data_IF_959062353594
#
_entry.id   IF_959062353594
#
_cell.length_a   1.000
_cell.length_b   1.000
_cell.length_c   1.000
_cell.angle_alpha   90.00
_cell.angle_beta   90.00
_cell.angle_gamma   90.00
#
_symmetry.space_group_name_H-M   'P 1'
#
loop_
_entity.id
_entity.type
_entity.pdbx_description
1 polymer ?
#
# COMPACT_ATOMS: atom_id res chain seq x y z
N UNK A 1 16.16 20.67 16.02
CA UNK A 1 14.96 19.80 14.93
C UNK A 1 15.54 18.07 14.88
N UNK A 2 14.32 17.33 15.41
CA UNK A 2 14.24 15.83 14.67
C UNK A 2 14.32 15.90 14.15
N UNK A 3 15.28 14.68 13.06
CA UNK A 3 14.56 14.58 11.79
C UNK A 3 14.08 13.12 12.18
N UNK A 4 13.07 12.68 11.01
CA UNK A 4 11.93 11.94 10.90
C UNK A 4 12.27 10.47 11.78
N UNK A 5 14.03 10.14 11.05
CA UNK A 5 14.30 8.89 11.58
C UNK A 5 14.46 8.50 13.31
N UNK A 6 15.01 10.23 13.77
CA UNK A 6 14.84 10.15 15.21
C UNK A 6 13.43 10.01 15.72
N UNK A 7 12.64 10.72 14.81
CA UNK A 7 10.99 11.00 15.63
C UNK A 7 10.24 9.56 15.86
N UNK A 8 10.80 8.97 14.23
CA UNK A 8 9.91 7.66 14.11
C UNK A 8 10.50 6.03 15.66
N UNK A 9 12.05 6.48 16.26
CA UNK A 9 12.55 5.85 17.23
C UNK A 9 12.05 6.07 17.87
N UNK A 10 11.46 7.26 18.33
CA UNK A 10 10.67 8.04 19.82
C UNK A 10 9.13 7.11 19.52
N UNK A 11 8.45 7.46 18.80
CA UNK A 11 7.13 6.37 18.53
C UNK A 11 7.22 5.45 18.88
N UNK A 12 8.11 4.66 18.36
CA UNK A 12 8.36 3.21 18.38
C UNK A 12 8.72 2.44 19.87
N UNK A 13 8.89 3.88 20.92
CA UNK A 13 8.79 3.28 22.07
C UNK A 13 7.82 3.27 23.09
N UNK A 14 6.85 4.46 22.37
CA UNK A 14 5.58 4.52 23.02
C UNK A 14 4.68 4.02 22.61
N UNK A 15 4.81 3.17 20.98
CA UNK A 15 3.22 2.05 20.59
C UNK A 15 4.08 0.84 20.13
N UNK A 16 4.27 0.59 21.34
CA UNK A 16 4.69 -1.41 21.59
C UNK A 16 3.77 -2.47 20.73
N UNK A 17 2.26 -2.02 20.86
CA UNK A 17 1.44 -3.33 20.61
C UNK A 17 1.00 -3.04 19.30
N UNK A 18 0.94 -1.95 18.95
CA UNK A 18 0.11 -1.23 17.30
C UNK A 18 1.22 -1.58 16.29
N UNK A 19 0.44 -2.51 15.20
CA UNK A 19 1.21 -2.94 14.32
C UNK A 19 1.02 -2.16 13.09
N UNK A 20 -0.07 -1.69 12.74
CA UNK A 20 -0.20 -0.66 11.73
C UNK A 20 -0.08 0.94 12.80
N UNK A 21 0.00 2.12 12.20
CA UNK A 21 -0.76 3.48 12.33
C UNK A 21 -0.53 4.35 11.78
N UNK A 22 -0.85 5.95 12.00
CA UNK A 22 -0.76 6.51 11.39
C UNK A 22 0.31 7.90 12.70
N UNK A 23 1.21 8.66 11.65
CA UNK A 23 1.44 9.92 12.50
C UNK A 23 1.51 10.91 11.88
N UNK A 24 2.02 12.49 12.40
CA UNK A 24 1.94 13.50 11.78
C UNK A 24 3.83 14.06 12.28
N UNK A 25 4.74 14.49 11.04
CA UNK A 25 5.66 15.05 10.55
C UNK A 25 6.12 16.06 10.21
N UNK A 26 6.39 17.19 10.67
CA UNK A 26 6.53 18.33 9.66
C UNK A 26 5.20 18.67 8.89
N UNK A 27 4.05 18.76 9.34
CA UNK A 27 2.64 18.79 8.66
C UNK A 27 2.07 17.75 7.55
N UNK A 28 3.31 16.53 7.30
CA UNK A 28 2.72 15.72 6.76
C UNK A 28 2.46 14.57 7.70
N UNK A 29 1.26 13.89 7.02
CA UNK A 29 0.97 12.47 7.73
C UNK A 29 1.76 11.26 6.93
N UNK A 30 1.88 10.39 7.69
CA UNK A 30 3.10 8.75 7.80
C UNK A 30 2.59 7.63 7.99
N UNK A 31 2.18 6.47 7.31
CA UNK A 31 1.89 5.49 8.17
C UNK A 31 3.05 4.32 8.44
N UNK A 32 3.16 4.07 9.55
CA UNK A 32 4.06 3.30 10.09
C UNK A 32 3.52 1.67 10.06
N UNK A 33 4.70 0.54 9.54
CA UNK A 33 3.90 -0.94 9.45
C UNK A 33 5.20 -1.60 9.52
N UNK A 34 4.65 -2.05 11.23
CA UNK A 34 5.58 -3.23 11.95
C UNK A 34 5.03 -4.77 11.03
N UNK A 35 6.71 -5.42 11.20
CA UNK A 35 6.29 -6.84 11.22
C UNK A 35 5.60 -7.64 12.37
N UNK A 36 4.66 -8.30 11.79
CA UNK A 36 4.11 -9.28 12.63
C UNK A 36 4.87 -10.26 13.62
N UNK A 37 4.81 -9.86 15.18
CA UNK A 37 5.83 -10.66 15.77
C UNK A 37 4.75 -11.96 16.43
N UNK A 38 4.40 -11.91 16.69
CA UNK A 38 3.07 -13.27 16.64
C UNK A 38 2.38 -13.45 15.68
N UNK A 39 1.80 -14.44 15.58
CA UNK A 39 0.65 -15.63 14.66
C UNK A 39 -0.53 -15.92 15.93
N UNK A 40 -1.41 -14.73 15.94
CA UNK A 40 -2.12 -15.64 16.81
C UNK A 40 -2.95 -16.33 16.23
N UNK A 41 -3.73 -17.53 16.85
CA UNK A 41 -4.41 -18.85 16.04
C UNK A 41 -4.01 -19.97 16.85
N UNK A 42 -5.14 -20.92 16.14
CA UNK A 42 -4.54 -22.53 16.77
C UNK A 42 -2.72 -22.90 15.60
N UNK A 43 -2.51 -24.31 16.22
CA UNK A 43 -1.75 -24.84 16.08
C UNK A 43 -1.38 -25.01 14.11
N UNK A 44 -2.23 -24.72 13.95
CA UNK A 44 -2.76 -25.36 12.66
C UNK A 44 -2.63 -24.18 11.64
N UNK A 45 -2.70 -23.11 12.56
CA UNK A 45 -3.12 -21.50 11.77
C UNK A 45 -1.83 -20.91 11.71
N UNK A 46 -0.71 -21.42 12.27
CA UNK A 46 0.79 -21.07 12.54
C UNK A 46 2.05 -22.00 11.37
N UNK A 47 1.01 -23.22 11.67
CA UNK A 47 1.95 -24.07 10.15
C UNK A 47 1.41 -23.21 8.58
N UNK A 48 0.11 -22.99 8.16
CA UNK A 48 -0.39 -22.52 7.12
C UNK A 48 0.12 -21.56 6.65
N UNK A 49 0.19 -20.47 7.75
CA UNK A 49 0.50 -18.57 8.09
C UNK A 49 1.87 -18.54 6.82
N UNK A 50 2.04 -17.69 5.95
CA UNK A 50 2.86 -17.46 5.31
C UNK A 50 4.63 -17.17 6.62
N UNK A 51 5.63 -17.00 6.43
CA UNK A 51 6.16 -17.11 7.47
C UNK A 51 6.36 -15.12 7.28
N UNK A 52 5.64 -14.42 8.55
CA UNK A 52 5.70 -12.99 8.44
C UNK A 52 6.66 -11.99 8.06
N UNK A 53 7.82 -12.50 8.50
CA UNK A 53 9.51 -12.27 7.96
C UNK A 53 9.57 -11.99 6.55
N UNK A 54 9.25 -13.92 5.37
CA UNK A 54 9.30 -13.65 4.08
C UNK A 54 8.53 -12.48 3.78
N UNK A 55 7.37 -12.23 4.49
CA UNK A 55 5.83 -11.49 4.28
C UNK A 55 6.45 -10.11 3.48
N UNK A 56 7.13 -9.74 4.47
CA UNK A 56 7.15 -8.44 5.36
C UNK A 56 8.12 -7.91 4.42
N UNK A 57 9.34 -8.55 4.32
CA UNK A 57 10.12 -8.59 3.63
C UNK A 57 10.13 -8.03 2.03
N UNK A 58 9.59 -9.36 1.65
CA UNK A 58 8.45 -9.33 -0.01
C UNK A 58 7.70 -7.65 -0.19
N UNK A 59 6.89 -7.46 0.75
CA UNK A 59 6.62 -6.19 0.93
C UNK A 59 7.60 -4.87 0.43
N UNK A 60 8.45 -4.61 1.28
CA UNK A 60 9.24 -3.56 1.50
C UNK A 60 10.29 -3.62 0.08
N UNK A 61 10.60 -5.15 -0.26
CA UNK A 61 11.05 -4.81 -1.65
C UNK A 61 10.15 -5.03 -3.25
N UNK A 62 8.86 -4.85 -3.03
CA UNK A 62 8.06 -4.07 -3.40
C UNK A 62 8.06 -2.87 -3.62
N UNK A 63 7.73 -2.00 -2.31
CA UNK A 63 7.53 -0.94 -2.30
C UNK A 63 9.11 -0.42 -2.87
N UNK A 64 10.05 -0.85 -2.82
CA UNK A 64 11.01 -0.28 -3.45
C UNK A 64 11.39 -0.67 -5.11
N UNK A 65 10.88 -1.30 -5.66
CA UNK A 65 11.13 -1.55 -7.33
C UNK A 65 9.91 -0.54 -7.32
N UNK A 66 8.55 -0.36 -6.87
CA UNK A 66 7.48 0.58 -7.16
C UNK A 66 8.16 1.98 -7.31
N UNK A 67 8.93 2.30 -6.27
CA UNK A 67 9.33 3.63 -6.03
C UNK A 67 10.50 3.92 -7.16
N UNK A 68 11.34 2.70 -7.00
CA UNK A 68 12.75 3.11 -8.31
C UNK A 68 11.75 3.42 -9.34
N UNK A 69 10.40 2.57 -9.82
CA UNK A 69 9.98 3.15 -11.31
C UNK A 69 9.57 4.13 -11.38
N UNK A 70 9.22 5.09 -10.12
CA UNK A 70 8.16 5.96 -10.18
C UNK A 70 7.05 5.59 -10.52
N UNK A 71 6.44 4.30 -10.04
CA UNK A 71 4.84 3.95 -10.09
C UNK A 71 4.25 4.40 -9.32
N UNK A 72 3.01 4.61 -9.76
CA UNK A 72 1.61 5.55 -8.60
C UNK A 72 1.45 4.31 -7.32
N UNK A 73 1.81 4.87 -6.22
CA UNK A 73 2.05 3.77 -5.11
C UNK A 73 2.29 4.64 -4.00
N UNK A 74 2.87 4.68 -2.50
CA UNK A 74 3.12 5.07 -1.68
C UNK A 74 4.98 4.79 -1.32
N UNK A 75 5.27 6.14 -1.04
CA UNK A 75 6.97 6.25 -0.99
C UNK A 75 7.49 5.58 -0.02
N UNK A 76 8.40 4.97 0.02
CA UNK A 76 8.70 4.37 1.20
C UNK A 76 10.00 5.44 1.75
N UNK A 77 9.87 5.76 2.88
CA UNK A 77 11.18 7.15 3.29
C UNK A 77 12.00 6.29 4.37
N UNK A 78 11.10 5.27 5.29
CA UNK A 78 12.09 4.74 6.03
C UNK A 78 12.01 3.10 6.03
N UNK A 79 12.74 2.54 6.34
CA UNK A 79 12.81 1.08 6.24
C UNK A 79 13.75 0.30 7.36
N UNK A 80 13.58 -1.20 8.13
CA UNK A 80 14.27 -1.38 8.85
C UNK A 80 13.44 -3.53 8.52
N UNK A 81 14.36 -3.81 9.78
CA UNK A 81 13.91 -5.92 9.48
C UNK A 81 12.93 -5.19 10.05
N UNK A 82 12.38 -4.75 10.68
CA UNK A 82 10.86 -5.08 11.71
C UNK A 82 9.86 -3.71 11.57
N UNK A 83 10.30 -2.49 10.82
CA UNK A 83 9.14 -1.92 10.24
C UNK A 83 9.69 -1.10 9.23
N UNK A 84 8.54 -0.53 8.22
CA UNK A 84 8.63 0.40 7.34
C UNK A 84 7.55 1.59 7.80
N UNK A 85 7.86 2.44 6.87
CA UNK A 85 7.44 3.72 7.23
C UNK A 85 7.16 4.31 5.37
N UNK A 86 5.61 4.58 5.30
CA UNK A 86 5.56 5.25 3.70
C UNK A 86 4.78 6.79 4.15
N UNK A 87 5.07 7.42 3.21
CA UNK A 87 4.08 8.53 3.06
C UNK A 87 2.74 8.26 3.10
N UNK A 88 1.36 9.26 3.94
CA UNK A 88 0.28 9.02 3.39
C UNK A 88 -0.50 9.29 1.70
N UNK A 89 -1.35 8.53 1.68
CA UNK A 89 -1.82 8.59 -0.13
C UNK A 89 -2.77 8.90 0.09
N UNK A 90 -3.83 9.55 0.65
CA UNK A 90 -5.22 10.24 0.86
C UNK A 90 -5.83 9.37 1.41
N UNK A 91 -7.48 9.77 0.54
CA UNK A 91 -8.51 8.89 0.53
C UNK A 91 -9.21 8.03 0.12
N UNK A 92 -8.97 6.67 0.99
CA UNK A 92 -9.28 5.02 -0.34
C UNK A 92 -10.92 5.64 -0.99
N UNK A 93 -10.49 5.13 -2.41
CA UNK A 93 -12.00 5.44 -3.53
C UNK A 93 -13.05 5.08 -2.83
N UNK A 94 -13.25 3.76 -2.39
CA UNK A 94 -14.17 2.83 -1.79
C UNK A 94 -14.91 4.11 -0.79
N UNK A 95 -14.16 4.76 0.09
CA UNK A 95 -14.81 5.45 0.80
C UNK A 95 -15.20 6.70 0.53
N UNK A 96 -14.82 7.57 -0.62
CA UNK A 96 -15.58 8.30 -1.32
C UNK A 96 -16.56 8.00 -1.97
N UNK A 97 -16.85 6.80 -2.43
CA UNK A 97 -17.95 6.20 -3.52
C UNK A 97 -18.95 5.63 -2.17
N UNK A 98 -18.80 5.55 -1.08
CA UNK A 98 -19.58 5.17 0.36
C UNK A 98 -20.51 6.64 0.45
N UNK A 99 -19.71 7.59 0.69
CA UNK A 99 -20.08 9.14 0.94
C UNK A 99 -20.94 10.08 0.07
N UNK A 100 -20.30 9.70 -1.37
CA UNK A 100 -20.83 10.66 -1.95
C UNK A 100 -22.31 10.17 -2.68
N UNK A 101 -22.85 10.96 -3.11
CA UNK A 101 -24.82 10.72 -4.14
C UNK A 101 -23.79 11.37 -5.06
N UNK A 102 -22.85 12.03 -6.15
CA UNK A 102 -22.50 12.77 -6.84
C UNK A 102 -21.97 11.88 -8.01
N UNK A 103 -22.90 11.44 -8.90
CA UNK A 103 -22.16 10.28 -9.95
C UNK A 103 -20.99 10.84 -10.81
N UNK A 104 -21.41 12.31 -11.17
CA UNK A 104 -20.48 13.11 -11.94
C UNK A 104 -19.02 12.93 -11.11
N UNK A 105 -18.59 13.33 -10.21
CA UNK A 105 -17.72 13.21 -9.23
C UNK A 105 -17.00 11.73 -9.07
N UNK A 106 -18.27 10.79 -8.99
CA UNK A 106 -17.48 9.35 -8.89
C UNK A 106 -16.73 8.87 -10.45
N UNK A 107 -17.57 9.44 -11.48
CA UNK A 107 -17.25 9.08 -12.55
C UNK A 107 -15.83 9.78 -12.90
N UNK A 108 -15.44 10.90 -12.85
CA UNK A 108 -14.38 11.29 -12.62
C UNK A 108 -13.27 10.59 -11.75
N UNK A 109 -13.40 10.59 -10.78
CA UNK A 109 -12.28 9.63 -9.88
C UNK A 109 -12.14 8.09 -10.33
N UNK A 110 -13.11 7.20 -11.02
CA UNK A 110 -13.10 6.36 -11.85
C UNK A 110 -11.97 6.43 -13.12
N UNK A 111 -12.56 7.60 -14.21
CA UNK A 111 -11.69 7.79 -14.53
C UNK A 111 -10.20 8.02 -14.62
N UNK A 112 -10.31 9.28 -13.32
CA UNK A 112 -8.42 9.27 -13.15
C UNK A 112 -8.01 7.89 -12.71
N UNK A 113 -8.14 6.77 -11.94
CA UNK A 113 -7.92 5.51 -11.60
C UNK A 113 -7.76 4.56 -12.89
N UNK A 114 -8.75 4.43 -13.73
CA UNK A 114 -8.75 4.13 -15.11
C UNK A 114 -7.37 4.35 -15.82
N UNK A 115 -6.82 6.06 -15.70
CA UNK A 115 -5.33 6.25 -16.00
C UNK A 115 -4.22 6.05 -15.61
N UNK A 116 -4.50 5.75 -14.24
CA UNK A 116 -3.64 5.38 -13.42
C UNK A 116 -3.08 4.14 -13.37
N UNK A 117 -4.18 3.67 -13.52
CA UNK A 117 -4.02 2.09 -13.80
C UNK A 117 -3.32 1.59 -15.43
N UNK A 118 -3.61 2.30 -16.12
CA UNK A 118 -3.03 2.32 -17.61
C UNK A 118 -1.52 2.82 -17.38
N UNK A 119 -1.57 3.89 -16.86
CA UNK A 119 -0.03 4.05 -16.51
C UNK A 119 0.40 3.33 -15.64
N UNK A 120 0.55 2.17 -14.96
CA UNK A 120 1.14 1.32 -14.10
C UNK A 120 1.39 0.22 -15.15
N UNK A 121 0.48 -0.21 -15.87
CA UNK A 121 0.52 -1.18 -17.32
C UNK A 121 1.64 -0.36 -17.99
N UNK A 122 2.16 0.52 -18.20
CA UNK A 122 2.97 0.98 -19.16
C UNK A 122 4.16 0.45 -18.29
N UNK A 123 4.16 0.89 -16.99
CA UNK A 123 5.64 0.70 -16.44
C UNK A 123 5.81 -0.82 -16.22
N UNK A 124 5.11 -1.91 -17.15
CA UNK A 124 5.18 -3.22 -17.20
C UNK A 124 5.05 -3.97 -15.40
N UNK A 125 4.18 -2.96 -14.44
CA UNK A 125 3.54 -3.40 -13.77
C UNK A 125 1.82 -4.13 -13.58
N UNK A 126 1.69 -4.78 -13.13
CA UNK A 126 0.14 -5.06 -12.66
C UNK A 126 -0.28 -5.03 -10.91
N UNK A 127 -1.65 -4.38 -11.23
CA UNK A 127 -1.82 -4.63 -9.67
C UNK A 127 -1.77 -5.91 -8.59
N UNK A 128 -2.63 -6.55 -9.96
CA UNK A 128 -3.61 -7.87 -9.39
C UNK A 128 -4.90 -8.22 -9.12
N UNK A 129 -5.10 -7.02 -8.70
CA UNK A 129 -6.57 -6.82 -7.86
C UNK A 129 -6.90 -5.39 -7.52
N UNK A 130 -7.07 -4.37 -8.53
CA UNK A 130 -7.56 -2.95 -8.32
C UNK A 130 -8.31 -2.66 -7.72
N UNK A 131 -9.18 -3.29 -6.14
CA UNK A 131 -10.64 -2.63 -6.14
C UNK A 131 -10.49 -1.29 -5.40
N UNK A 132 -11.58 -0.80 -5.67
CA UNK A 132 -11.71 0.52 -4.66
C UNK A 132 -10.90 1.09 -3.68
N UNK A 133 -11.02 0.04 -2.20
CA UNK A 133 -10.33 0.44 -1.19
C UNK A 133 -9.10 -0.17 -1.38
N UNK A 134 -8.31 -0.20 -2.57
CA UNK A 134 -7.22 -0.61 -2.44
C UNK A 134 -6.69 0.65 -3.36
N UNK A 135 -7.57 1.62 -3.48
CA UNK A 135 -6.87 2.80 -4.62
C UNK A 135 -6.89 4.11 -4.10
N UNK A 136 -6.15 4.92 -3.65
CA UNK A 136 -6.36 6.73 -2.88
C UNK A 136 -6.05 7.64 -3.80
N UNK A 137 -6.62 8.56 -3.27
CA UNK A 137 -6.38 9.55 -3.73
C UNK A 137 -6.22 10.67 -3.02
N UNK A 138 -4.96 11.60 -3.44
CA UNK A 138 -4.42 12.63 -2.22
C UNK A 138 -3.93 13.91 -3.74
N UNK A 139 -4.27 15.04 -3.82
CA UNK A 139 -3.89 16.23 -4.51
C UNK A 139 -3.93 16.01 -5.90
N UNK A 140 -4.82 15.72 -5.73
CA UNK A 140 -5.59 14.88 -7.40
C UNK A 140 -4.63 13.81 -7.89
N UNK A 141 -3.63 13.17 -7.21
CA UNK A 141 -2.83 12.33 -7.94
C UNK A 141 -3.58 10.89 -7.34
N UNK A 142 -3.51 9.86 -7.85
CA UNK A 142 -4.25 8.34 -7.84
C UNK A 142 -2.72 7.38 -7.21
N UNK A 143 -2.83 6.93 -6.30
CA UNK A 143 -1.73 6.01 -5.73
C UNK A 143 -2.47 4.43 -5.47
N UNK A 144 -2.29 3.47 -5.81
CA UNK A 144 -2.39 1.92 -5.44
C UNK A 144 -1.60 1.82 -3.99
N UNK A 145 -2.73 0.76 -3.29
CA UNK A 145 -2.56 -0.14 -1.93
C UNK A 145 -2.16 -1.16 -2.14
N UNK A 146 -1.70 -2.54 -1.69
CA UNK A 146 -1.64 -3.56 -1.29
C UNK A 146 -2.27 -4.26 -2.63
N UNK A 147 -0.88 -4.43 -3.28
CA UNK A 147 -0.85 -5.05 -4.70
C UNK A 147 -0.19 -6.37 -4.18
N UNK A 148 -1.41 -7.23 -4.96
CA UNK A 148 -0.79 -9.00 -4.96
C UNK A 148 0.38 -9.35 -5.22
N UNK A 149 0.86 -10.29 -3.78
CA UNK A 149 2.63 -10.89 -4.41
C UNK A 149 2.06 -12.05 -5.19
N UNK A 150 1.01 -12.36 -5.43
CA UNK A 150 0.94 -13.80 -6.08
C UNK A 150 0.20 -14.18 -7.16
N UNK A 151 0.80 -14.34 -7.94
CA UNK A 151 -0.10 -14.29 -9.44
C UNK A 151 0.55 -15.59 -9.82
N UNK A 152 -0.30 -16.86 -10.52
CA UNK A 152 -0.47 -18.06 -10.63
C UNK A 152 0.18 -18.42 -12.37
N UNK A 153 0.68 -16.96 -13.08
CA UNK A 153 1.21 -16.94 -14.13
C UNK A 153 2.19 -15.78 -14.02
N UNK A 154 3.55 -16.29 -14.77
CA UNK A 154 4.32 -15.04 -14.95
C UNK A 154 4.33 -14.17 -16.68
N UNK A 155 3.05 -14.24 -17.05
CA UNK A 155 2.41 -13.83 -17.73
C UNK A 155 1.89 -12.43 -17.59
N UNK A 156 2.97 -11.11 -18.28
CA UNK A 156 2.29 -9.82 -17.62
C UNK A 156 1.38 -9.61 -18.11
N UNK A 157 0.87 -9.95 -19.50
CA UNK A 157 -0.21 -9.34 -20.20
C UNK A 157 -1.64 -9.94 -19.85
N UNK A 158 -1.73 -11.35 -19.48
CA UNK A 158 -2.43 -12.21 -18.51
C UNK A 158 -2.99 -11.39 -17.03
N UNK A 159 -1.98 -10.69 -16.23
CA UNK A 159 -2.00 -9.98 -15.03
C UNK A 159 -2.15 -8.47 -15.04
N UNK A 160 -2.13 -8.25 -16.25
CA UNK A 160 -2.84 -6.78 -16.85
C UNK A 160 -4.04 -7.33 -17.27
N UNK A 161 -4.83 -7.51 -17.88
CA UNK A 161 -6.08 -8.34 -18.16
C UNK A 161 -7.18 -8.13 -17.43
N UNK A 162 -6.34 -9.45 -15.89
CA UNK A 162 -7.22 -9.37 -15.17
C UNK A 162 -7.59 -8.28 -14.03
N UNK A 163 -6.36 -7.23 -13.95
CA UNK A 163 -6.80 -5.87 -13.41
C UNK A 163 -8.05 -5.29 -13.52
N UNK A 164 -8.56 -5.39 -14.64
CA UNK A 164 -9.81 -4.91 -15.58
C UNK A 164 -11.04 -6.42 -15.27
N UNK A 165 -10.56 -7.08 -14.70
CA UNK A 165 -12.14 -7.90 -14.45
C UNK A 165 -12.66 -8.12 -12.86
N UNK A 166 -12.22 -7.17 -11.95
CA UNK A 166 -12.11 -7.18 -10.38
C UNK A 166 -12.94 -6.00 -10.01
#
# INVERSE_FOLDING_TARGET
MYNLKQYVNEILKNHHDERVFSFEFDGQKFWLKRIERSIEGSFLTKIFKPNPYKSFAAEIKKLEILNEANAPGPKLVLKSDEFFVIEDVGEPVARLFKYSTDENFKHEILLKAARALAGLHALNFAHGRPALRDIAIKNDEINFLDFESKFFSDDLELRKCRDLLV
#
